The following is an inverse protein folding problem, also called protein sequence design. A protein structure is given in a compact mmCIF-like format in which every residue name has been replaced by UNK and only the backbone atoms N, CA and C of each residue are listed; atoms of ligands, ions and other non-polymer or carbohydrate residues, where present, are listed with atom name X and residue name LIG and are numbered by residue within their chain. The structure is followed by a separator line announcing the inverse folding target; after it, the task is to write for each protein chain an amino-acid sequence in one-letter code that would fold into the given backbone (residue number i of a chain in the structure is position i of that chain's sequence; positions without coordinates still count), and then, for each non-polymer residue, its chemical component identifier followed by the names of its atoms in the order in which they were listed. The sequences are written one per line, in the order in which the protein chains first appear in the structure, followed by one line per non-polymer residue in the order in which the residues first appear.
data_IF_337547511067
#
_entry.id   IF_337547511067
#
_cell.length_a   1.000
_cell.length_b   1.000
_cell.length_c   1.000
_cell.angle_alpha   90.00
_cell.angle_beta   90.00
_cell.angle_gamma   90.00
#
_symmetry.space_group_name_H-M   'P 1'
#
loop_
_entity.id
_entity.type
_entity.pdbx_description
1 polymer ?
#
# COMPACT_ATOMS: atom_id res chain seq x y z
N UNK A 1 7.44 -10.89 13.78
CA UNK A 1 6.86 -10.23 12.65
C UNK A 1 5.58 -10.87 12.79
N UNK A 2 4.22 -10.15 12.67
CA UNK A 2 2.94 -10.74 12.60
C UNK A 2 2.55 -10.40 11.18
N UNK A 3 1.90 -11.34 10.63
CA UNK A 3 1.37 -11.28 9.24
C UNK A 3 -0.14 -11.81 9.26
N UNK A 4 -0.95 -10.90 9.03
CA UNK A 4 -2.66 -11.40 9.07
C UNK A 4 -2.92 -12.62 7.42
N UNK A 5 -3.82 -12.94 7.86
CA UNK A 5 -4.31 -13.60 6.66
C UNK A 5 -5.50 -13.42 5.86
N UNK A 6 -5.73 -13.06 5.18
CA UNK A 6 -7.05 -13.01 4.80
C UNK A 6 -7.88 -14.08 4.43
N UNK A 7 -9.11 -13.80 4.99
CA UNK A 7 -9.78 -15.29 4.44
C UNK A 7 -11.29 -14.83 3.82
N UNK A 8 -11.82 -15.89 3.32
CA UNK A 8 -12.22 -15.85 1.89
C UNK A 8 -14.10 -15.30 2.53
N UNK A 9 -14.29 -14.08 1.98
CA UNK A 9 -15.86 -13.52 2.26
C UNK A 9 -15.25 -12.25 3.44
N UNK A 10 -13.74 -12.18 3.46
CA UNK A 10 -13.38 -11.06 4.76
C UNK A 10 -14.10 -9.71 4.51
N UNK A 11 -14.64 -8.63 5.13
CA UNK A 11 -14.44 -7.36 5.14
C UNK A 11 -13.75 -6.54 4.79
N UNK A 12 -13.56 -5.48 3.97
CA UNK A 12 -12.93 -4.79 3.46
C UNK A 12 -13.35 -3.48 3.49
N UNK A 13 -12.64 -2.62 4.87
CA UNK A 13 -12.81 -1.00 5.10
C UNK A 13 -12.02 -0.08 4.06
N UNK A 14 -12.64 0.58 3.36
CA UNK A 14 -12.09 1.56 2.72
C UNK A 14 -12.44 3.24 3.40
N UNK A 15 -10.91 3.67 3.83
CA UNK A 15 -10.40 4.68 3.93
C UNK A 15 -9.79 6.07 3.12
N UNK A 16 -9.74 7.20 3.04
CA UNK A 16 -8.81 7.30 2.17
C UNK A 16 -8.01 8.54 3.38
N UNK A 17 -7.02 8.14 3.76
CA UNK A 17 -6.08 8.78 4.77
C UNK A 17 -4.96 9.63 4.20
N UNK A 18 -4.85 9.68 2.96
CA UNK A 18 -3.97 10.99 2.26
C UNK A 18 -5.63 11.64 1.25
N UNK A 19 -5.12 11.51 -0.06
CA UNK A 19 -6.48 12.27 -1.27
C UNK A 19 -7.81 11.40 -0.98
N UNK A 20 -8.63 11.91 -1.05
CA UNK A 20 -10.15 11.20 -0.91
C UNK A 20 -10.64 11.25 -2.78
N UNK A 21 -11.40 10.85 -3.15
CA UNK A 21 -12.13 11.15 -4.39
C UNK A 21 -13.04 12.57 -4.84
N UNK A 22 -12.71 13.04 -5.72
CA UNK A 22 -12.96 13.91 -5.95
C UNK A 22 -14.67 13.85 -7.42
N UNK A 23 -15.41 14.69 -7.01
CA UNK A 23 -16.74 14.15 -7.54
C UNK A 23 -17.01 13.70 -9.16
N UNK A 24 -16.25 14.14 -9.46
CA UNK A 24 -15.94 13.79 -10.79
C UNK A 24 -15.59 12.24 -11.05
N UNK A 25 -14.90 11.46 -10.26
CA UNK A 25 -14.49 10.40 -9.81
C UNK A 25 -15.00 9.07 -9.56
N UNK A 26 -16.58 9.34 -8.74
CA UNK A 26 -16.64 8.56 -7.86
C UNK A 26 -17.74 7.71 -8.45
N UNK A 27 -17.89 7.60 -9.75
CA UNK A 27 -18.42 6.71 -10.61
C UNK A 27 -17.21 5.50 -10.31
N UNK A 28 -15.71 6.15 -10.53
CA UNK A 28 -15.05 4.86 -10.52
C UNK A 28 -14.64 4.18 -9.14
N UNK A 29 -15.04 4.64 -8.19
CA UNK A 29 -14.84 4.19 -6.76
C UNK A 29 -16.01 3.27 -6.36
N UNK A 30 -17.56 3.50 -6.91
CA UNK A 30 -18.41 2.97 -6.95
C UNK A 30 -18.27 1.72 -7.46
N UNK A 31 -17.61 1.72 -8.98
CA UNK A 31 -17.78 0.39 -9.20
C UNK A 31 -16.54 -0.43 -8.74
N UNK A 32 -15.62 0.05 -8.37
CA UNK A 32 -14.23 -0.68 -7.30
C UNK A 32 -15.09 -1.53 -6.31
N UNK A 33 -16.21 -0.59 -5.67
CA UNK A 33 -16.71 -1.50 -4.36
C UNK A 33 -17.82 -2.44 -5.06
N UNK A 34 -18.68 -2.37 -5.68
CA UNK A 34 -19.02 -2.70 -6.16
C UNK A 34 -18.47 -4.64 -6.87
N UNK A 35 -17.34 -4.34 -7.74
CA UNK A 35 -16.37 -5.18 -7.90
C UNK A 35 -16.28 -6.18 -6.67
N UNK A 36 -15.78 -5.55 -6.01
CA UNK A 36 -15.03 -6.10 -4.70
C UNK A 36 -16.47 -7.02 -4.23
N UNK A 37 -17.67 -6.34 -3.92
CA UNK A 37 -19.37 -7.46 -3.48
C UNK A 37 -19.35 -8.50 -4.47
N UNK A 38 -19.23 -8.08 -5.78
CA UNK A 38 -19.07 -9.27 -7.00
C UNK A 38 -18.01 -10.78 -6.29
N UNK A 39 -16.99 -10.02 -6.22
CA UNK A 39 -15.66 -11.47 -5.50
C UNK A 39 -15.75 -11.71 -4.28
N UNK A 40 -16.90 -11.64 -3.59
CA UNK A 40 -17.68 -12.34 -2.45
C UNK A 40 -16.84 -11.38 -1.22
N UNK A 41 -16.56 -10.17 -1.40
CA UNK A 41 -16.14 -9.26 0.27
C UNK A 41 -17.57 -8.75 0.44
N UNK A 42 -17.59 -8.53 1.76
CA UNK A 42 -18.27 -7.40 2.37
C UNK A 42 -17.30 -6.09 2.44
N UNK A 43 -17.69 -5.00 2.28
CA UNK A 43 -17.25 -3.47 2.26
C UNK A 43 -17.90 -2.88 3.27
N UNK A 44 -17.31 -1.89 3.75
CA UNK A 44 -17.81 -0.76 4.72
C UNK A 44 -16.57 0.40 4.34
N UNK A 45 -17.40 1.24 3.85
CA UNK A 45 -16.89 2.59 3.59
C UNK A 45 -17.19 3.96 4.27
N UNK A 46 -15.63 4.29 4.45
CA UNK A 46 -15.39 5.63 5.33
C UNK A 46 -16.36 7.47 4.34
N UNK A 47 -16.24 7.99 5.37
CA UNK A 47 -16.97 9.12 4.57
C UNK A 47 -15.79 10.01 4.15
N UNK A 48 -14.36 9.71 4.61
CA UNK A 48 -13.56 10.63 3.82
C UNK A 48 -12.66 10.38 2.66
N UNK A 49 -13.36 8.66 1.90
CA UNK A 49 -13.44 8.62 0.71
C UNK A 49 -13.67 9.41 -0.84
N UNK A 50 -15.48 10.33 0.04
CA UNK A 50 -15.89 10.84 -0.84
C UNK A 50 -15.83 12.41 -1.24
N UNK A 51 -14.64 12.77 -0.01
CA UNK A 51 -14.47 14.05 0.07
C UNK A 51 -12.98 14.10 -0.43
N UNK A 52 -13.00 15.45 -0.73
CA UNK A 52 -11.77 15.99 -1.68
C UNK A 52 -11.27 17.84 -1.40
N UNK A 53 -10.41 18.00 -0.50
CA UNK A 53 -10.20 19.20 -0.09
C UNK A 53 -8.77 19.82 -0.50
N UNK A 54 -8.26 20.72 -1.58
CA UNK A 54 -6.97 20.59 -1.92
C UNK A 54 -6.24 19.86 -2.22
N UNK A 55 -5.56 19.33 -1.23
CA UNK A 55 -4.82 17.89 -1.78
C UNK A 55 -4.79 16.86 -0.55
N UNK A 56 -6.09 17.03 0.06
CA UNK A 56 -6.36 15.64 1.30
C UNK A 56 -7.94 15.37 1.20
N UNK A 57 -8.04 14.29 1.42
CA UNK A 57 -9.72 14.30 1.73
C UNK A 57 -10.29 14.73 2.97
N UNK A 58 -9.88 15.18 3.76
CA UNK A 58 -10.41 15.72 4.93
C UNK A 58 -9.12 16.10 5.82
N UNK A 59 -9.79 17.18 6.69
CA UNK A 59 -8.59 17.57 8.09
C UNK A 59 -8.01 16.19 8.68
N UNK A 60 -6.74 16.55 8.92
CA UNK A 60 -5.68 15.41 9.74
C UNK A 60 -6.55 14.52 11.01
N UNK A 61 -7.18 15.27 11.64
CA UNK A 61 -7.78 14.29 12.93
C UNK A 61 -9.12 13.77 12.45
N UNK A 62 -9.88 13.86 11.10
CA UNK A 62 -10.29 13.47 10.77
C UNK A 62 -10.64 12.08 10.02
N UNK A 63 -9.70 12.05 9.08
CA UNK A 63 -8.97 11.34 8.24
C UNK A 63 -7.89 10.05 9.43
N UNK A 64 -7.47 10.58 10.51
CA UNK A 64 -6.94 10.19 11.33
C UNK A 64 -7.82 8.97 12.39
N UNK A 65 -9.25 10.03 12.76
CA UNK A 65 -10.45 9.44 13.41
C UNK A 65 -10.75 7.96 12.87
N UNK A 66 -11.08 8.39 11.08
CA UNK A 66 -11.50 6.87 10.51
C UNK A 66 -10.84 5.84 10.42
N UNK A 67 -9.39 6.27 10.00
CA UNK A 67 -8.82 5.41 10.04
C UNK A 67 -8.53 4.52 11.49
N UNK A 68 -8.59 5.14 12.60
CA UNK A 68 -8.46 4.39 13.88
C UNK A 68 -9.51 3.64 14.00
N UNK A 69 -10.55 3.89 13.57
CA UNK A 69 -12.49 3.57 13.80
C UNK A 69 -11.86 2.22 12.91
N UNK A 70 -11.41 1.92 11.79
CA UNK A 70 -11.62 0.94 10.91
C UNK A 70 -10.39 0.10 11.09
N UNK A 71 -9.23 0.46 11.72
CA UNK A 71 -7.93 -0.63 12.48
C UNK A 71 -8.19 -0.94 13.48
N UNK A 72 -9.09 -0.56 14.59
CA UNK A 72 -9.73 -1.55 15.97
C UNK A 72 -10.69 -2.02 15.23
N UNK A 73 -11.78 -1.76 14.37
CA UNK A 73 -13.15 -2.67 14.55
C UNK A 73 -12.83 -4.26 13.63
N UNK A 74 -13.71 -5.25 14.97
CA UNK A 74 -13.09 -6.41 14.88
C UNK A 74 -13.61 -6.90 13.40
N UNK A 75 -14.77 -6.67 12.96
CA UNK A 75 -15.36 -7.06 11.63
C UNK A 75 -14.41 -6.82 10.77
N UNK A 76 -13.86 -5.84 10.27
CA UNK A 76 -12.69 -5.21 9.09
C UNK A 76 -11.52 -6.18 9.23
N UNK A 77 -11.19 -6.52 8.47
CA UNK A 77 -10.00 -7.78 7.99
C UNK A 77 -8.94 -7.14 6.84
N UNK A 78 -9.09 -6.67 6.06
CA UNK A 78 -8.40 -5.40 5.23
C UNK A 78 -8.62 -4.31 5.22
N UNK A 79 -7.59 -3.11 5.04
CA UNK A 79 -7.94 -1.83 4.61
C UNK A 79 -7.50 -1.57 3.81
N UNK A 80 -8.38 -1.35 2.46
CA UNK A 80 -7.53 -0.45 1.05
C UNK A 80 -7.88 0.69 0.87
N UNK A 81 -7.45 1.74 1.03
CA UNK A 81 -7.53 2.88 0.20
C UNK A 81 -7.51 2.92 -1.36
N UNK A 82 -8.64 4.11 -1.59
CA UNK A 82 -9.35 4.20 -3.16
C UNK A 82 -7.95 4.18 -4.06
N UNK A 83 -6.55 5.64 -3.78
CA UNK A 83 -5.50 5.40 -3.89
C UNK A 83 -4.60 6.67 -2.97
N UNK A 84 -3.61 6.85 -3.24
CA UNK A 84 -2.16 7.63 -2.34
C UNK A 84 -2.99 8.84 -2.50
N UNK A 85 -2.26 10.10 -2.32
CA UNK A 85 -1.50 11.75 -2.39
C UNK A 85 -0.67 11.91 -2.10
N UNK A 86 -1.04 13.06 -1.22
CA UNK A 86 0.35 14.20 -0.88
C UNK A 86 0.41 14.37 0.93
N UNK A 87 -0.52 14.03 1.60
CA UNK A 87 -0.54 14.72 2.99
C UNK A 87 -0.63 13.88 4.01
N UNK A 88 -0.66 12.50 3.61
CA UNK A 88 -0.63 11.06 4.68
C UNK A 88 0.39 11.45 5.84
N UNK A 89 1.07 12.06 6.17
CA UNK A 89 2.24 12.14 6.85
C UNK A 89 1.30 12.83 7.96
N UNK A 90 0.44 14.07 7.92
CA UNK A 90 0.04 14.72 8.65
C UNK A 90 -1.04 13.91 9.75
N UNK A 91 -1.27 12.65 9.44
CA UNK A 91 -1.77 12.02 10.00
C UNK A 91 -0.95 11.30 11.31
N UNK A 92 -0.12 10.94 10.91
CA UNK A 92 0.77 9.90 11.85
C UNK A 92 1.00 9.80 13.59
N UNK A 93 0.60 11.44 14.07
CA UNK A 93 0.66 11.85 15.33
C UNK A 93 -0.73 11.59 15.37
N UNK A 94 -1.71 11.03 14.93
CA UNK A 94 -2.68 10.99 15.48
C UNK A 94 -3.23 9.63 15.86
N UNK A 95 -2.30 8.87 14.90
CA UNK A 95 -2.74 7.26 14.88
C UNK A 95 -2.27 6.45 16.13
N UNK A 96 -3.46 5.72 16.36
CA UNK A 96 -3.28 5.08 18.02
C UNK A 96 -2.87 3.94 17.62
N UNK A 97 -1.71 3.46 16.81
CA UNK A 97 -1.44 2.04 16.89
C UNK A 97 -1.30 0.99 17.83
N UNK A 98 -0.68 1.44 19.07
CA UNK A 98 -0.80 0.47 19.84
C UNK A 98 -2.20 -0.13 20.40
N UNK A 99 -3.72 0.49 19.75
CA UNK A 99 -5.10 -0.51 19.74
C UNK A 99 -5.30 -1.27 18.46
N UNK A 100 -4.50 -0.66 17.38
CA UNK A 100 -4.99 -1.55 16.15
C UNK A 100 -5.05 -2.77 16.02
N UNK A 101 -5.71 -3.30 15.75
CA UNK A 101 -6.01 -5.18 15.27
C UNK A 101 -5.11 -5.45 14.30
N UNK A 102 -4.79 -6.84 14.29
CA UNK A 102 -3.61 -7.66 13.20
C UNK A 102 -4.37 -7.73 12.14
N UNK A 103 -4.64 -7.05 11.27
CA UNK A 103 -5.10 -7.09 10.18
C UNK A 103 -4.50 -6.39 8.89
N UNK A 104 -4.94 -6.41 7.53
CA UNK A 104 -3.94 -6.01 6.38
C UNK A 104 -4.34 -4.45 6.31
N UNK A 105 -3.37 -3.81 5.69
CA UNK A 105 -3.09 -2.29 5.05
C UNK A 105 -2.81 -2.88 3.74
N UNK A 106 -3.41 -2.40 2.70
CA UNK A 106 -3.02 -2.48 1.31
C UNK A 106 -2.84 -0.73 0.66
N UNK A 107 -1.97 -1.39 -0.50
CA UNK A 107 -1.81 0.40 -1.27
C UNK A 107 -0.01 0.57 -1.58
N UNK A 108 -0.17 1.76 -2.19
CA UNK A 108 0.99 1.89 -2.86
C UNK A 108 1.60 3.57 -2.54
N UNK A 109 2.57 4.20 -3.31
CA UNK A 109 2.58 6.05 -3.35
C UNK A 109 2.42 6.42 -2.03
N UNK A 110 1.96 7.59 -1.51
CA UNK A 110 2.06 7.98 -0.34
C UNK A 110 1.41 6.88 0.83
N UNK A 111 0.57 5.90 0.44
CA UNK A 111 0.09 5.14 1.52
C UNK A 111 1.67 4.56 2.04
N UNK A 112 2.61 4.31 1.35
CA UNK A 112 3.69 3.76 1.80
C UNK A 112 4.04 4.20 3.19
N UNK A 113 4.21 5.47 3.48
CA UNK A 113 4.27 6.19 4.80
C UNK A 113 3.55 5.53 5.63
N UNK A 114 2.43 5.58 5.63
CA UNK A 114 1.69 4.68 6.66
C UNK A 114 1.88 3.40 6.81
N UNK A 115 1.99 2.32 5.37
CA UNK A 115 2.54 0.83 5.85
C UNK A 115 3.65 0.80 6.28
N UNK A 116 4.82 2.04 6.24
CA UNK A 116 6.40 1.48 6.36
C UNK A 116 5.93 2.13 8.22
N UNK A 117 5.41 3.24 8.54
CA UNK A 117 5.39 3.77 10.18
C UNK A 117 4.54 2.40 10.43
N UNK A 118 3.06 1.93 10.11
CA UNK A 118 2.61 0.69 11.42
C UNK A 118 3.44 -0.14 10.98
N UNK A 119 3.84 -1.02 9.95
CA UNK A 119 4.55 -1.98 10.38
C UNK A 119 5.88 -1.89 11.23
N UNK A 120 6.78 -0.95 11.32
CA UNK A 120 7.55 -0.36 12.45
C UNK A 120 6.57 -0.39 13.86
N UNK A 121 6.03 0.78 13.86
CA UNK A 121 5.35 0.60 15.01
C UNK A 121 4.97 -0.59 16.24
N UNK A 122 4.06 -1.40 14.94
CA UNK A 122 2.90 -2.30 15.63
C UNK A 122 3.85 -3.65 15.33
N UNK A 123 4.64 -4.21 14.52
CA UNK A 123 5.21 -5.50 14.02
C UNK A 123 4.38 -6.33 13.21
N UNK A 124 2.95 -5.75 12.87
CA UNK A 124 2.43 -6.33 11.86
C UNK A 124 2.81 -6.20 10.34
N UNK A 125 2.89 -7.40 9.82
CA UNK A 125 2.93 -7.00 8.13
C UNK A 125 1.80 -6.15 7.22
N UNK A 126 1.89 -4.89 6.70
CA UNK A 126 1.48 -4.37 5.37
C UNK A 126 1.52 -4.86 3.80
N UNK A 127 0.77 -4.76 2.80
CA UNK A 127 0.83 -5.06 1.66
C UNK A 127 1.12 -3.59 0.91
N UNK A 128 2.46 -3.47 0.40
CA UNK A 128 2.72 -2.60 -1.05
C UNK A 128 2.32 -3.31 -2.28
N UNK A 129 1.02 -2.43 -2.69
CA UNK A 129 0.28 -3.27 -3.95
C UNK A 129 -0.82 -2.20 -4.35
N UNK A 130 -1.50 -2.73 -5.36
CA UNK A 130 -2.47 -2.42 -5.96
C UNK A 130 -3.52 -1.43 -4.83
N UNK A 131 -3.89 -0.03 -5.31
CA UNK A 131 -5.12 0.96 -4.85
C UNK A 131 -6.39 0.17 -5.23
N UNK A 132 -7.44 0.70 -4.10
CA UNK A 132 -8.67 -0.27 -4.81
C UNK A 132 -9.11 -0.10 -5.71
N UNK A 133 -9.23 1.46 -6.48
CA UNK A 133 -9.90 1.76 -7.58
C UNK A 133 -9.23 1.03 -9.14
N UNK A 134 -7.94 0.44 -8.60
CA UNK A 134 -7.39 0.17 -9.83
C UNK A 134 -8.01 -1.73 -10.02
N UNK A 135 -8.74 -2.26 -8.96
CA UNK A 135 -9.43 -3.58 -9.10
C UNK A 135 -10.69 -3.01 -9.71
N UNK A 136 -11.03 -2.01 -9.95
CA UNK A 136 -12.45 -1.67 -11.09
C UNK A 136 -12.73 -2.82 -11.98
N UNK A 137 -12.03 -2.82 -12.22
CA UNK A 137 -11.63 -3.31 -13.66
C UNK A 137 -12.93 -4.68 -13.76
N UNK A 138 -13.45 -5.31 -15.30
CA UNK A 138 -14.24 -6.53 -14.89
C UNK A 138 -13.38 -7.77 -14.76
N UNK A 139 -11.93 -7.78 -14.87
CA UNK A 139 -10.96 -8.27 -14.32
C UNK A 139 -9.33 -7.67 -14.38
N UNK A 140 -8.80 -8.19 -13.34
CA UNK A 140 -7.54 -7.85 -12.84
C UNK A 140 -6.42 -8.54 -14.03
N UNK A 141 -5.24 -7.56 -14.49
CA UNK A 141 -4.28 -8.15 -15.39
C UNK A 141 -3.72 -9.05 -14.06
N UNK A 142 -2.67 -10.50 -14.55
CA UNK A 142 -2.09 -11.82 -13.80
C UNK A 142 -1.21 -10.89 -12.75
N UNK A 143 -0.69 -9.55 -13.04
CA UNK A 143 0.19 -8.86 -11.34
C UNK A 143 -0.15 -8.54 -10.75
N UNK A 144 -1.64 -7.77 -10.71
CA UNK A 144 -2.50 -6.50 -10.28
C UNK A 144 -3.50 -7.56 -9.33
N UNK A 145 -3.67 -8.61 -9.87
CA UNK A 145 -4.57 -9.86 -9.40
C UNK A 145 -3.59 -10.79 -8.02
N UNK A 146 -2.34 -10.83 -8.07
CA UNK A 146 -1.56 -11.27 -6.70
C UNK A 146 -1.98 -11.08 -5.34
N UNK A 147 -2.48 -9.49 -5.22
CA UNK A 147 -3.06 -9.07 -3.90
C UNK A 147 -3.76 -10.13 -3.30
N UNK A 148 -5.06 -10.47 -3.63
CA UNK A 148 -5.85 -11.82 -2.69
C UNK A 148 -4.73 -12.99 -2.48
N UNK A 149 -4.01 -13.25 -3.56
CA UNK A 149 -2.98 -14.76 -3.11
C UNK A 149 -2.02 -14.86 -2.26
N UNK A 150 -1.13 -13.42 -2.24
CA UNK A 150 -0.24 -12.50 -1.48
C UNK A 150 -1.35 -12.80 0.18
N UNK A 151 -2.30 -12.21 0.15
CA UNK A 151 -2.32 -11.93 1.47
C UNK A 151 -3.40 -13.39 2.11
N UNK A 152 -3.76 -14.24 1.41
CA UNK A 152 -4.35 -15.34 1.63
C UNK A 152 -3.16 -15.96 2.01
N UNK A 153 -1.70 -16.46 1.66
CA UNK A 153 -1.05 -16.91 1.93
C UNK A 153 -0.98 -17.13 3.54
N UNK A 154 -1.04 -18.82 4.07
CA UNK A 154 -0.54 -18.89 5.15
C UNK A 154 0.33 -18.96 5.82
N UNK A 155 0.92 -19.32 7.45
CA UNK A 155 2.09 -19.48 7.90
C UNK A 155 2.52 -20.27 7.78
N UNK A 156 4.03 -20.16 7.16
CA UNK A 156 4.91 -21.37 6.63
C UNK A 156 4.40 -21.95 5.35
N UNK A 157 3.56 -21.61 4.66
CA UNK A 157 3.33 -21.45 3.20
C UNK A 157 4.30 -20.07 2.29
N UNK A 158 4.64 -20.85 0.79
CA UNK A 158 5.00 -19.81 0.54
C UNK A 158 4.00 -19.32 -0.68
N UNK A 159 4.59 -18.03 -1.72
CA UNK A 159 3.95 -17.74 -2.83
C UNK A 159 5.47 -17.13 -3.66
N UNK A 160 4.87 -17.59 -4.78
CA UNK A 160 6.47 -17.00 -6.02
C UNK A 160 5.28 -16.03 -6.45
N UNK A 161 6.26 -14.74 -6.53
CA UNK A 161 6.32 -14.25 -7.80
C UNK A 161 7.16 -13.66 -8.87
N UNK A 162 6.15 -13.17 -10.37
CA UNK A 162 7.21 -12.88 -11.31
C UNK A 162 6.99 -11.42 -11.42
N UNK A 163 8.19 -11.08 -12.64
CA UNK A 163 7.40 -9.83 -13.11
C UNK A 163 6.54 -10.01 -14.14
N UNK A 164 5.68 -8.67 -13.81
CA UNK A 164 4.99 -8.43 -14.74
C UNK A 164 5.37 -8.99 -16.52
N UNK A 165 4.92 -9.23 -17.41
CA UNK A 165 5.29 -9.59 -19.02
C UNK A 165 5.66 -8.07 -19.48
N UNK A 166 4.75 -7.26 -19.54
CA UNK A 166 4.88 -5.72 -19.58
C UNK A 166 4.12 -4.89 -18.42
N UNK A 167 4.62 -3.62 -19.07
CA UNK A 167 3.91 -2.46 -17.93
C UNK A 167 3.50 -1.28 -18.91
N UNK A 168 2.60 -0.32 -18.33
CA UNK A 168 2.04 0.73 -18.99
C UNK A 168 2.52 1.99 -18.66
N UNK A 169 2.97 2.57 -19.67
CA UNK A 169 4.47 4.12 -19.82
C UNK A 169 3.68 5.16 -19.67
N UNK A 170 2.02 5.48 -19.97
CA UNK A 170 1.03 6.50 -19.89
C UNK A 170 -0.14 6.21 -19.90
N UNK A 171 -0.87 6.94 -19.35
CA UNK A 171 -2.50 6.89 -19.15
C UNK A 171 -2.93 7.34 -20.80
N UNK A 172 -4.51 6.33 -20.87
CA UNK A 172 -5.19 6.48 -22.14
C UNK A 172 -5.91 6.41 -21.36
N UNK A 173 -7.06 7.52 -21.17
CA UNK A 173 -8.26 8.04 -20.21
C UNK A 173 -9.29 7.69 -21.57
N UNK A 174 -9.18 7.89 -22.63
CA UNK A 174 -9.68 7.73 -24.15
C UNK A 174 -10.67 6.32 -24.54
N UNK A 175 -9.63 5.33 -24.26
CA UNK A 175 -10.16 4.22 -24.69
C UNK A 175 -9.85 3.45 -23.28
N UNK A 176 -11.17 3.23 -22.90
CA UNK A 176 -11.32 1.80 -21.31
C UNK A 176 -10.93 0.64 -22.23
N UNK A 177 -9.94 -0.07 -20.95
CA UNK A 177 -9.62 -1.12 -21.13
C UNK A 177 -10.30 -2.15 -19.93
N UNK A 178 -10.98 -3.59 -19.84
CA UNK A 178 -11.50 -3.84 -18.98
C UNK A 178 -10.39 -4.34 -17.92
N UNK A 179 -9.47 -4.41 -17.71
CA UNK A 179 -8.63 -4.69 -16.87
C UNK A 179 -7.31 -3.48 -16.21
N UNK A 180 -8.16 -1.77 -16.49
CA UNK A 180 -7.86 -0.87 -16.43
C UNK A 180 -6.52 -0.14 -16.86
N UNK A 181 -5.18 -0.62 -17.00
CA UNK A 181 -4.32 -0.70 -17.21
C UNK A 181 -4.05 -1.24 -19.02
N UNK A 182 -3.66 -0.74 -19.96
CA UNK A 182 -3.04 -0.57 -21.20
C UNK A 182 -1.24 -0.97 -21.54
N UNK A 183 -0.92 -2.28 -21.11
CA UNK A 183 0.19 -2.80 -21.23
C UNK A 183 0.85 -2.84 -22.44
N UNK A 184 1.87 -2.12 -22.51
CA UNK A 184 2.73 -1.57 -24.09
C UNK A 184 4.01 -1.45 -23.90
N UNK A 185 4.85 -1.68 -22.65
CA UNK A 185 5.94 -1.51 -22.81
C UNK A 185 6.89 -3.17 -22.08
N UNK A 186 7.63 -4.11 -22.38
CA UNK A 186 8.19 -4.82 -21.46
C UNK A 186 9.01 -4.41 -20.58
N UNK A 187 8.91 -5.88 -19.35
CA UNK A 187 9.33 -5.37 -18.23
C UNK A 187 10.50 -6.28 -18.28
N UNK A 188 11.86 -5.92 -17.66
CA UNK A 188 13.03 -6.44 -16.98
C UNK A 188 13.64 -6.27 -15.96
N UNK A 189 13.58 -7.49 -15.07
CA UNK A 189 14.59 -7.21 -14.02
C UNK A 189 16.16 -7.77 -14.32
N UNK A 190 16.98 -6.24 -13.68
CA UNK A 190 18.34 -6.22 -14.26
C UNK A 190 18.75 -6.47 -12.84
N UNK A 191 20.25 -6.38 -12.44
CA UNK A 191 21.43 -6.15 -11.44
C UNK A 191 22.28 -5.28 -11.87
N UNK A 192 22.73 -4.16 -11.02
CA UNK A 192 23.83 -3.41 -10.97
C UNK A 192 25.05 -3.79 -12.02
N UNK A 193 25.30 -5.31 -12.20
CA UNK A 193 26.80 -5.84 -12.38
C UNK A 193 25.91 -7.15 -13.74
N UNK A 194 24.93 -7.37 -13.89
CA UNK A 194 24.71 -8.08 -14.80
C UNK A 194 24.78 -9.44 -14.66
N UNK A 195 25.42 -9.71 -13.39
CA UNK A 195 25.46 -11.39 -12.42
C UNK A 195 24.14 -12.10 -12.51
N UNK A 196 23.68 -13.12 -11.72
CA UNK A 196 23.19 -13.54 -10.89
C UNK A 196 23.10 -13.26 -9.70
N UNK A 197 21.95 -12.66 -8.90
CA UNK A 197 22.32 -12.73 -7.46
C UNK A 197 21.04 -13.67 -6.68
N UNK A 198 21.72 -13.97 -5.57
CA UNK A 198 20.25 -14.63 -4.71
C UNK A 198 20.14 -13.50 -3.19
N UNK A 199 19.46 -13.16 -2.88
CA UNK A 199 19.17 -12.52 -1.80
C UNK A 199 18.46 -12.64 -0.74
N UNK A 200 18.26 -12.96 0.54
CA UNK A 200 17.39 -13.29 1.69
C UNK A 200 17.22 -12.34 2.95
N UNK A 201 15.49 -11.83 3.37
CA UNK A 201 15.71 -11.12 3.71
C UNK A 201 14.27 -10.54 4.33
N UNK A 202 14.26 -9.73 5.10
CA UNK A 202 12.27 -9.10 5.67
C UNK A 202 12.72 -7.88 4.40
N UNK A 203 11.29 -8.27 3.58
CA UNK A 203 11.35 -7.13 2.89
C UNK A 203 10.64 -6.19 3.79
N UNK A 204 11.23 -4.83 3.22
CA UNK A 204 10.56 -3.64 3.97
C UNK A 204 11.18 -2.30 3.31
N UNK A 205 10.62 -1.10 3.22
CA UNK A 205 10.28 -0.29 2.20
C UNK A 205 8.96 0.23 1.78
N UNK A 206 9.13 0.32 0.57
CA UNK A 206 8.03 1.46 -0.52
C UNK A 206 8.36 2.80 -1.09
N UNK A 207 7.39 3.67 -1.24
CA UNK A 207 7.45 4.63 -2.00
C UNK A 207 9.03 5.65 -1.68
N UNK A 208 10.15 5.76 -2.26
CA UNK A 208 11.15 6.50 -1.63
C UNK A 208 10.97 7.77 -1.45
N UNK A 209 10.10 8.35 -2.45
CA UNK A 209 9.62 10.29 -2.55
C UNK A 209 9.06 10.59 -0.97
N UNK A 210 8.06 9.61 -0.73
CA UNK A 210 7.76 9.92 0.60
C UNK A 210 7.81 9.20 2.31
N UNK A 211 8.94 7.57 1.79
CA UNK A 211 9.20 7.04 3.46
C UNK A 211 10.54 7.68 3.86
N UNK A 212 11.30 8.80 2.57
CA UNK A 212 12.52 9.40 3.48
C UNK A 212 11.69 10.59 4.76
N UNK A 213 10.58 10.72 4.35
CA UNK A 213 10.45 11.86 5.30
C UNK A 213 10.23 11.24 7.20
N UNK A 214 10.72 9.63 7.15
CA UNK A 214 10.21 9.11 8.38
C UNK A 214 11.39 9.25 8.47
N UNK A 215 12.62 9.34 8.12
CA UNK A 215 13.82 9.25 8.75
C UNK A 215 13.92 10.37 10.02
N UNK A 216 14.55 9.75 10.97
CA UNK A 216 14.71 10.58 12.07
C UNK A 216 13.66 11.10 12.94
N UNK A 217 12.63 10.30 12.49
CA UNK A 217 10.83 10.55 13.35
C UNK A 217 11.07 9.63 14.17
N UNK A 218 10.22 9.40 15.13
CA UNK A 218 9.55 8.09 16.12
C UNK A 218 9.03 7.14 15.42
N UNK A 219 7.86 7.68 14.28
CA UNK A 219 7.44 6.76 12.55
C UNK A 219 8.40 6.21 12.27
N UNK A 220 9.81 5.99 11.72
CA UNK A 220 11.12 5.88 10.95
C UNK A 220 12.10 5.34 12.00
N UNK A 221 11.61 4.85 13.02
CA UNK A 221 12.67 3.90 14.20
C UNK A 221 12.95 2.20 13.30
N UNK A 222 13.71 2.06 12.41
CA UNK A 222 14.00 0.46 11.88
C UNK A 222 15.05 0.12 12.72
N UNK A 223 15.41 0.48 13.76
CA UNK A 223 16.49 -0.24 14.83
C UNK A 223 15.70 -1.00 16.04
N UNK A 224 14.71 -0.25 16.20
CA UNK A 224 13.64 -1.00 16.80
C UNK A 224 12.86 -1.81 16.56
N UNK A 225 11.61 -1.44 15.70
CA UNK A 225 11.54 -2.57 14.67
C UNK A 225 12.54 -3.81 14.73
N UNK A 226 13.88 -3.62 14.34
CA UNK A 226 14.66 -4.51 13.89
C UNK A 226 15.19 -5.33 15.40
N UNK A 227 15.46 -4.99 15.99
CA UNK A 227 15.50 -5.52 17.56
C UNK A 227 14.28 -5.97 18.16
N UNK A 228 12.99 -5.34 18.19
CA UNK A 228 12.18 -6.10 19.11
C UNK A 228 10.46 -6.46 18.48
N UNK A 229 10.63 -6.41 16.83
CA UNK A 229 9.99 -7.75 15.83
C UNK A 229 10.89 -8.47 15.10
N UNK A 230 11.87 -8.49 15.09
CA UNK A 230 12.26 -9.24 14.02
C UNK A 230 13.93 -9.86 14.24
N UNK A 231 14.16 -10.08 15.68
CA UNK A 231 15.01 -10.55 16.19
C UNK A 231 16.48 -10.73 15.44
N UNK A 232 16.50 -8.79 14.71
CA UNK A 232 17.46 -8.75 13.92
C UNK A 232 17.85 -9.41 12.48
N UNK A 233 17.20 -10.37 12.29
CA UNK A 233 16.96 -10.88 10.91
C UNK A 233 17.40 -9.46 10.30
N UNK A 234 18.45 -10.11 9.08
CA UNK A 234 18.32 -9.36 7.65
C UNK A 234 17.05 -8.51 7.01
N UNK A 235 17.26 -7.62 6.48
CA UNK A 235 16.61 -6.52 5.97
C UNK A 235 16.58 -6.31 4.87
N UNK A 236 16.17 -6.79 3.53
CA UNK A 236 15.96 -6.34 2.12
C UNK A 236 15.05 -5.30 1.66
N UNK A 237 15.81 -4.00 1.21
CA UNK A 237 14.76 -3.02 0.73
C UNK A 237 14.41 -3.04 -0.21
N UNK A 238 13.10 -2.51 -0.59
CA UNK A 238 12.71 -2.59 -1.79
C UNK A 238 12.36 -0.56 -2.09
N UNK A 239 12.86 0.01 -2.85
CA UNK A 239 12.26 1.27 -3.27
C UNK A 239 11.53 1.77 -4.31
N UNK A 240 10.93 1.62 -4.88
CA UNK A 240 10.32 2.56 -5.83
C UNK A 240 10.58 4.06 -5.72
N UNK A 241 10.78 4.83 -6.79
CA UNK A 241 10.76 6.19 -7.26
C UNK A 241 9.61 6.63 -8.29
N UNK A 242 9.02 7.80 -7.86
CA UNK A 242 7.89 8.15 -8.59
C UNK A 242 8.40 9.03 -9.05
N UNK A 243 8.74 10.35 -8.62
CA UNK A 243 9.29 11.60 -9.10
C UNK A 243 10.48 11.98 -8.70
N UNK A 244 11.33 11.70 -7.31
CA UNK A 244 12.32 11.79 -7.78
C UNK A 244 13.52 12.74 -8.79
N UNK A 245 14.53 13.56 -9.00
CA UNK A 245 15.47 13.35 -9.61
C UNK A 245 16.11 12.46 -9.20
N UNK A 246 17.47 12.15 -10.69
CA UNK A 246 18.59 11.11 -9.76
C UNK A 246 19.92 11.93 -9.08
N UNK A 247 19.42 12.97 -8.96
CA UNK A 247 20.20 13.88 -7.58
C UNK A 247 19.39 13.33 -6.12
N UNK A 248 18.27 13.79 -6.27
CA UNK A 248 17.17 13.68 -5.38
C UNK A 248 17.70 12.25 -4.86
N UNK A 249 17.04 11.59 -5.37
CA UNK A 249 17.69 9.67 -5.02
C UNK A 249 18.99 9.43 -4.83
N UNK A 250 19.79 10.14 -5.24
CA UNK A 250 20.78 9.61 -4.66
C UNK A 250 21.54 10.43 -3.80
N UNK A 251 20.84 11.68 -3.04
CA UNK A 251 20.32 12.07 -1.71
C UNK A 251 20.25 11.16 -0.69
N UNK A 252 18.79 11.05 -1.00
CA UNK A 252 18.34 9.93 -0.14
C UNK A 252 19.01 8.52 0.42
N UNK A 253 19.37 7.92 -1.04
CA UNK A 253 20.05 6.39 -0.28
C UNK A 253 21.34 6.43 -0.27
N UNK A 254 21.82 7.87 0.48
CA UNK A 254 23.60 8.15 1.22
C UNK A 254 23.24 7.88 2.58
N UNK A 255 21.51 7.86 2.68
CA UNK A 255 21.62 7.82 4.20
C UNK A 255 20.82 6.61 4.99
N UNK A 256 20.59 6.21 4.32
CA UNK A 256 19.93 4.24 3.95
C UNK A 256 21.56 3.71 4.56
N UNK A 257 21.68 3.66 5.60
CA UNK A 257 22.64 2.59 6.36
C UNK A 257 22.30 1.99 7.28
#
# INVERSE_FOLDING_TARGET
MRYPVLQAGATIGITAPSSGVQTELHDLLERSIERMKLEGFNVICGETIWTQDKAKSAPARVRAAELNDMMRDAEISLVIPPWGGELLIEILEHLDFEYFQSKWLLGYSDLSVLLLAFTLKTGIATAHGTNLIELRGESSDATSAKWHAVLSTGAGESIIQYSSPEYQKAWDHDNPSPYVYHLTEPTYWRTVQDTRVELQGRLLGGCIDVIRHLIGTPFGDVQQFQQHHIHNEPILWYLENCELSTTDLRRSLRWCR
#
